data_IF_639568056225
#
_entry.id   IF_639568056225
#
_cell.length_a   1.000
_cell.length_b   1.000
_cell.length_c   1.000
_cell.angle_alpha   90.00
_cell.angle_beta   90.00
_cell.angle_gamma   90.00
#
_symmetry.space_group_name_H-M   'P 1'
#
loop_
_entity.id
_entity.type
_entity.pdbx_description
1 polymer ?
#
# COMPACT_ATOMS: atom_id res chain seq x y z
N UNK A 1 -5.95 5.94 3.66
CA UNK A 1 -5.35 5.55 2.76
C UNK A 1 -5.99 4.04 2.18
N UNK A 2 -5.63 4.11 0.86
CA UNK A 2 -6.17 2.67 0.09
C UNK A 2 -5.16 2.34 -0.84
N UNK A 3 -5.18 0.90 -1.77
CA UNK A 3 -4.61 0.93 -2.61
C UNK A 3 -5.93 -0.27 -3.83
N UNK A 4 -5.92 0.32 -4.71
CA UNK A 4 -6.28 -0.68 -5.76
C UNK A 4 -5.08 -1.39 -6.71
N UNK A 5 -5.04 -2.57 -7.33
CA UNK A 5 -4.51 -3.33 -8.43
C UNK A 5 -4.99 -3.25 -9.28
N UNK A 6 -4.72 -2.21 -10.43
CA UNK A 6 -5.35 -2.00 -11.70
C UNK A 6 -4.37 -3.41 -12.41
N UNK A 7 -5.37 -4.30 -13.18
CA UNK A 7 -4.88 -5.13 -13.66
C UNK A 7 -5.78 -5.94 -15.14
N UNK A 8 -4.70 -6.01 -16.22
CA UNK A 8 -5.38 -7.04 -17.25
C UNK A 8 -6.29 -7.92 -17.02
N UNK A 9 -5.39 -8.58 -16.00
CA UNK A 9 -6.35 -9.80 -15.56
C UNK A 9 -7.06 -10.52 -14.20
N UNK A 10 -8.03 -10.16 -13.77
CA UNK A 10 -8.64 -9.98 -12.64
C UNK A 10 -8.91 -11.59 -11.93
N UNK A 11 -8.67 -12.55 -13.09
CA UNK A 11 -9.08 -13.64 -12.43
C UNK A 11 -7.67 -14.08 -11.84
N UNK A 12 -6.71 -14.26 -12.75
CA UNK A 12 -5.21 -14.35 -12.58
C UNK A 12 -4.53 -13.60 -10.67
N UNK A 13 -5.11 -12.01 -10.67
CA UNK A 13 -4.70 -11.81 -10.21
C UNK A 13 -5.55 -12.34 -8.41
N UNK A 14 -6.69 -12.41 -8.67
CA UNK A 14 -7.53 -13.00 -7.63
C UNK A 14 -6.99 -14.10 -7.29
N UNK A 15 -6.55 -14.74 -8.16
CA UNK A 15 -5.79 -16.50 -7.82
C UNK A 15 -4.79 -16.08 -7.26
N UNK A 16 -3.52 -15.43 -7.86
CA UNK A 16 -2.23 -15.27 -6.90
C UNK A 16 -2.52 -14.58 -5.64
N UNK A 17 -3.24 -13.30 -5.46
CA UNK A 17 -3.25 -12.86 -3.88
C UNK A 17 -4.01 -13.67 -2.75
N UNK A 18 -5.01 -14.37 -3.13
CA UNK A 18 -5.74 -15.43 -2.62
C UNK A 18 -5.12 -16.42 -2.03
N UNK A 19 -4.37 -16.88 -2.96
CA UNK A 19 -3.03 -17.90 -2.30
C UNK A 19 -1.96 -17.30 -1.61
N UNK A 20 -1.60 -16.16 -1.70
CA UNK A 20 -0.23 -15.44 -1.23
C UNK A 20 -0.84 -15.28 -0.10
N UNK A 21 -2.32 -14.17 -0.06
CA UNK A 21 -1.86 -13.36 1.12
C UNK A 21 -3.38 -13.71 1.83
N UNK A 22 -4.40 -15.03 1.23
CA UNK A 22 -5.20 -15.28 2.23
C UNK A 22 -6.55 -14.28 1.81
N UNK A 23 -6.52 -13.47 0.56
CA UNK A 23 -7.72 -12.79 0.34
C UNK A 23 -9.42 -13.33 0.00
N UNK A 24 -10.14 -13.00 0.50
CA UNK A 24 -11.14 -12.97 -0.03
C UNK A 24 -11.93 -11.93 -1.07
N UNK A 25 -12.03 -12.18 -2.53
CA UNK A 25 -12.39 -11.25 -2.99
C UNK A 25 -13.72 -11.08 -3.90
N UNK A 26 -14.81 -10.46 -3.36
CA UNK A 26 -15.88 -10.10 -4.14
C UNK A 26 -16.37 -8.73 -4.18
N UNK A 27 -16.47 -8.61 -5.93
CA UNK A 27 -17.28 -7.82 -6.39
C UNK A 27 -15.57 -6.60 -6.41
N UNK A 28 -14.64 -7.03 -6.88
CA UNK A 28 -13.67 -6.44 -7.11
C UNK A 28 -12.93 -5.92 -5.74
N UNK A 29 -13.07 -5.77 -4.59
CA UNK A 29 -12.77 -6.02 -3.24
C UNK A 29 -12.33 -7.35 -2.48
N UNK A 30 -11.15 -6.72 -2.38
CA UNK A 30 -10.12 -8.14 -1.92
C UNK A 30 -10.82 -7.61 -0.03
N UNK A 31 -10.73 -8.92 0.86
CA UNK A 31 -11.26 -8.57 2.28
C UNK A 31 -10.33 -9.31 3.02
N UNK A 32 -9.83 -9.28 3.92
CA UNK A 32 -9.07 -10.32 5.16
C UNK A 32 -9.62 -10.32 6.40
N UNK A 33 -10.51 -11.30 6.87
CA UNK A 33 -11.15 -11.84 8.04
C UNK A 33 -12.13 -10.76 8.12
N UNK A 34 -12.90 -10.61 6.71
CA UNK A 34 -14.04 -10.58 6.41
C UNK A 34 -13.72 -8.07 6.33
N UNK A 35 -12.82 -7.40 6.86
CA UNK A 35 -11.97 -6.31 6.52
C UNK A 35 -11.31 -6.01 5.36
N UNK A 36 -12.20 -4.81 4.07
CA UNK A 36 -11.60 -4.70 3.30
C UNK A 36 -9.76 -4.06 3.24
N UNK A 37 -9.09 -4.57 2.12
CA UNK A 37 -7.81 -4.64 2.13
C UNK A 37 -7.38 -3.56 1.03
N UNK A 38 -7.95 -4.06 -0.48
CA UNK A 38 -7.32 -3.57 -1.49
C UNK A 38 -8.88 -3.54 -2.66
N UNK A 39 -8.43 -2.76 -3.47
CA UNK A 39 -9.34 -2.89 -4.36
C UNK A 39 -8.70 -3.77 -5.65
N UNK A 40 -9.58 -4.78 -6.57
CA UNK A 40 -9.10 -5.44 -8.21
C UNK A 40 -9.81 -4.89 -9.01
N UNK A 41 -9.17 -3.55 -9.94
CA UNK A 41 -9.91 -3.08 -10.61
C UNK A 41 -9.33 -3.45 -12.24
N UNK A 42 -10.23 -3.56 -13.65
CA UNK A 42 -10.05 -3.66 -14.61
C UNK A 42 -9.11 -2.84 -15.36
N UNK A 43 -8.30 -2.92 -15.73
CA UNK A 43 -7.25 -1.94 -16.22
C UNK A 43 -6.38 -2.49 -17.59
N UNK A 44 -5.94 -1.62 -18.17
CA UNK A 44 -5.00 -2.13 -19.84
C UNK A 44 -3.57 -1.81 -18.92
N UNK A 45 -3.59 -2.31 -17.82
CA UNK A 45 -2.26 -2.14 -17.23
C UNK A 45 -2.10 -2.83 -16.29
N UNK A 46 -0.82 -3.32 -15.53
CA UNK A 46 -0.61 -3.86 -14.27
C UNK A 46 0.16 -3.53 -13.11
N UNK A 47 -0.65 -3.02 -12.02
CA UNK A 47 0.00 -2.36 -11.15
C UNK A 47 -0.66 -1.74 -9.99
N UNK A 48 -0.02 -1.65 -8.75
CA UNK A 48 -0.55 -0.61 -7.57
C UNK A 48 -0.68 0.59 -7.99
N UNK A 49 -1.95 1.02 -7.18
CA UNK A 49 -2.39 2.47 -7.31
C UNK A 49 -2.25 2.94 -5.57
N UNK A 50 -1.49 3.35 -5.14
CA UNK A 50 -1.55 4.08 -3.48
C UNK A 50 -3.06 5.29 -3.91
N UNK A 51 -3.83 5.54 -3.29
CA UNK A 51 -4.78 6.60 -3.15
C UNK A 51 -5.15 7.34 -1.86
N UNK A 52 -4.95 8.17 -1.83
CA UNK A 52 -5.52 9.31 -0.52
C UNK A 52 -6.43 10.22 -0.59
N UNK A 53 -6.68 10.66 0.56
CA UNK A 53 -8.14 11.18 0.26
C UNK A 53 -7.35 13.03 0.10
N UNK A 54 -8.15 13.68 -0.50
CA UNK A 54 -7.50 15.02 -1.13
C UNK A 54 -8.60 15.24 -2.33
N UNK A 55 -8.20 16.62 -2.72
CA UNK A 55 -8.54 17.19 -4.00
C UNK A 55 -7.90 18.02 -5.48
N UNK A 56 -8.47 17.57 -6.00
CA UNK A 56 -7.76 17.38 -7.28
C UNK A 56 -7.38 19.09 -7.75
N UNK A 57 -8.09 19.47 -7.44
CA UNK A 57 -7.55 21.43 -7.77
C UNK A 57 -6.25 21.67 -6.88
N UNK A 58 -6.01 20.95 -5.55
CA UNK A 58 -4.80 21.24 -5.00
C UNK A 58 -3.66 20.20 -5.72
N UNK A 59 -4.15 19.06 -6.52
CA UNK A 59 -2.89 18.66 -7.16
C UNK A 59 -2.60 19.14 -8.28
N UNK A 60 -3.28 20.10 -8.97
CA UNK A 60 -2.96 20.98 -10.35
C UNK A 60 -2.62 22.02 -9.86
N UNK A 61 -2.73 23.08 -8.35
CA UNK A 61 -2.05 24.02 -8.39
C UNK A 61 -0.64 23.61 -7.76
N UNK A 62 -0.57 22.44 -7.50
CA UNK A 62 1.36 22.22 -7.16
C UNK A 62 1.65 21.73 -8.38
N UNK A 63 1.59 21.38 -9.72
CA UNK A 63 1.61 21.36 -10.96
C UNK A 63 1.90 20.06 -10.84
N UNK A 64 0.93 19.04 -10.17
CA UNK A 64 0.27 18.28 -10.28
C UNK A 64 -0.73 17.58 -11.55
N UNK A 65 -0.99 16.69 -12.29
CA UNK A 65 -1.99 16.71 -13.02
C UNK A 65 -2.87 15.84 -12.91
N UNK A 66 -4.28 16.12 -12.99
CA UNK A 66 -5.01 14.79 -13.18
C UNK A 66 -5.52 13.92 -14.49
N UNK A 67 -5.00 12.90 -14.47
CA UNK A 67 -5.10 12.23 -15.75
C UNK A 67 -6.53 11.86 -15.84
N UNK A 68 -7.66 11.22 -14.80
CA UNK A 68 -9.04 10.51 -14.97
C UNK A 68 -9.76 10.74 -13.93
N UNK A 69 -11.07 10.94 -13.43
CA UNK A 69 -11.86 11.04 -12.67
C UNK A 69 -13.16 9.86 -12.96
N UNK A 70 -13.29 9.48 -12.16
CA UNK A 70 -14.67 8.59 -12.04
C UNK A 70 -15.48 8.99 -11.10
N UNK A 71 -16.61 8.32 -10.73
CA UNK A 71 -17.45 8.00 -9.48
C UNK A 71 -16.36 7.83 -8.09
N UNK A 72 -15.99 6.73 -8.47
CA UNK A 72 -15.05 6.00 -7.29
C UNK A 72 -13.35 6.58 -6.82
N UNK A 73 -12.75 6.83 -8.33
CA UNK A 73 -11.16 7.51 -7.89
C UNK A 73 -11.05 8.27 -8.71
N UNK A 74 -9.94 9.63 -8.24
CA UNK A 74 -9.10 10.28 -9.31
C UNK A 74 -7.86 10.06 -9.47
N UNK A 75 -7.37 9.63 -10.99
CA UNK A 75 -5.93 8.72 -10.92
C UNK A 75 -5.16 10.51 -10.83
N UNK A 76 -3.91 10.45 -10.74
CA UNK A 76 -3.37 11.64 -10.58
C UNK A 76 -1.72 11.38 -10.71
N UNK A 77 -1.18 12.22 -11.27
CA UNK A 77 -0.04 12.07 -11.88
C UNK A 77 1.13 13.84 -11.14
N UNK A 78 1.90 13.07 -9.90
CA UNK A 78 2.76 13.90 -9.50
C UNK A 78 3.87 14.97 -10.46
N UNK A 79 4.73 16.25 -10.13
CA UNK A 79 5.36 16.69 -10.75
C UNK A 79 6.51 16.04 -11.59
N UNK A 80 7.08 15.07 -11.20
CA UNK A 80 8.06 13.90 -11.33
C UNK A 80 7.52 13.02 -12.02
N UNK A 81 6.07 12.61 -12.27
CA UNK A 81 5.55 11.31 -13.19
C UNK A 81 5.01 10.27 -12.52
N UNK A 82 5.45 10.35 -10.77
CA UNK A 82 4.27 9.28 -9.94
C UNK A 82 3.16 9.20 -10.28
N UNK A 83 2.70 8.32 -10.54
CA UNK A 83 0.90 8.03 -10.07
C UNK A 83 0.57 7.79 -8.62
N UNK A 84 -0.40 8.24 -8.56
CA UNK A 84 -1.60 7.82 -7.09
C UNK A 84 -3.25 8.60 -7.55
N UNK A 85 -3.60 8.39 -6.42
CA UNK A 85 -5.12 8.44 -6.69
C UNK A 85 -5.37 9.18 -5.49
N UNK A 86 -6.93 10.01 -5.98
CA UNK A 86 -7.62 10.28 -4.73
C UNK A 86 -8.75 9.70 -4.79
N UNK A 87 -8.98 9.33 -3.37
CA UNK A 87 -10.18 8.47 -2.95
C UNK A 87 -10.71 8.40 -1.53
N UNK A 88 -11.52 8.67 -1.69
CA UNK A 88 -12.49 8.64 0.18
C UNK A 88 -12.90 6.96 0.43
N UNK A 89 -12.62 6.35 0.53
CA UNK A 89 -12.76 4.76 1.07
C UNK A 89 -13.89 5.14 1.42
N UNK A 90 -15.11 3.80 0.84
CA UNK A 90 -16.42 3.81 1.68
C UNK A 90 -16.34 3.47 3.35
N UNK A 91 -15.45 2.72 3.35
CA UNK A 91 -15.34 1.55 4.90
C UNK A 91 -14.01 2.50 5.33
N UNK A 92 -14.49 3.16 6.59
CA UNK A 92 -13.53 3.71 6.83
C UNK A 92 -12.59 2.30 8.09
N UNK A 93 -13.04 1.36 8.37
CA UNK A 93 -12.40 0.17 9.19
C UNK A 93 -11.76 -0.53 8.34
N UNK A 94 -10.38 -0.46 7.76
CA UNK A 94 -9.55 -1.23 7.45
C UNK A 94 -8.16 -2.02 7.94
N UNK A 95 -8.07 -3.24 7.51
CA UNK A 95 -7.41 -3.81 8.29
C UNK A 95 -5.93 -3.23 7.58
N UNK A 96 -5.03 -2.92 8.76
CA UNK A 96 -3.52 -2.90 8.67
C UNK A 96 -2.58 -3.55 9.95
N UNK A 97 -1.30 -3.73 9.36
CA UNK A 97 -0.53 -4.01 10.40
C UNK A 97 -0.14 -5.55 10.65
N UNK A 98 -1.15 -6.47 9.85
CA UNK A 98 -1.23 -8.05 10.77
C UNK A 98 -0.48 -8.49 9.22
N UNK A 99 -0.30 -9.99 9.01
CA UNK A 99 -0.09 -10.79 8.14
C UNK A 99 -1.37 -10.93 7.17
N UNK A 100 -0.85 -10.56 5.63
CA UNK A 100 -1.94 -10.41 4.60
C UNK A 100 -2.74 -9.04 4.14
N UNK A 101 -2.34 -8.06 5.31
CA UNK A 101 -2.42 -7.04 5.16
C UNK A 101 -1.82 -5.59 4.56
N UNK A 102 -1.82 -4.92 4.13
CA UNK A 102 -1.23 -3.33 4.31
C UNK A 102 -0.42 -2.89 5.62
N UNK A 103 1.40 -2.85 5.45
CA UNK A 103 1.98 -3.43 6.87
C UNK A 103 2.71 -1.54 6.58
N UNK A 104 3.04 -1.00 5.59
CA UNK A 104 3.67 -0.03 5.08
C UNK A 104 3.40 0.70 3.19
N UNK A 105 3.51 2.16 3.61
CA UNK A 105 3.91 2.66 1.89
C UNK A 105 5.25 3.10 1.77
N UNK A 106 5.53 3.44 0.55
CA UNK A 106 6.69 3.72 0.67
C UNK A 106 6.92 4.29 -1.29
N UNK A 107 7.23 5.87 -0.72
CA UNK A 107 7.17 6.55 -2.39
C UNK A 107 8.68 6.38 -2.75
N UNK A 108 9.19 6.63 -3.60
CA UNK A 108 10.39 6.88 -4.43
C UNK A 108 9.99 7.68 -5.09
N UNK A 109 11.11 8.87 -4.54
CA UNK A 109 11.35 10.38 -5.02
C UNK A 109 12.61 10.81 -5.93
N UNK A 110 12.46 10.83 -7.39
CA UNK A 110 13.47 11.74 -8.03
C UNK A 110 14.17 12.88 -7.30
N UNK A 111 13.63 13.46 -6.36
CA UNK A 111 13.83 14.73 -5.75
C UNK A 111 13.25 15.26 -4.91
N UNK A 112 14.11 15.99 -3.91
CA UNK A 112 13.24 16.54 -2.85
C UNK A 112 12.17 17.15 -3.12
N UNK A 113 11.86 17.88 -3.91
CA UNK A 113 10.71 18.91 -4.72
C UNK A 113 9.02 17.73 -4.80
N UNK A 114 9.52 16.78 -5.04
CA UNK A 114 8.48 15.57 -4.95
C UNK A 114 8.35 15.07 -3.85
N UNK A 115 8.78 15.08 -2.88
CA UNK A 115 8.65 14.81 -1.23
C UNK A 115 7.71 15.72 -1.07
N UNK A 116 8.55 17.34 -1.18
CA UNK A 116 7.71 18.08 -0.89
C UNK A 116 6.45 18.58 -1.40
N UNK A 117 5.97 18.15 -2.54
CA UNK A 117 4.65 18.04 -3.25
C UNK A 117 4.15 17.42 -2.69
N UNK A 118 4.05 16.18 -1.82
CA UNK A 118 2.89 15.19 -1.12
C UNK A 118 3.25 15.71 0.41
N UNK A 119 4.01 16.66 0.75
CA UNK A 119 4.38 17.13 2.32
C UNK A 119 2.98 18.23 1.98
N UNK A 120 2.71 18.84 1.06
CA UNK A 120 2.13 20.51 0.55
C UNK A 120 0.62 20.01 0.02
N UNK A 121 0.91 18.79 -0.33
CA UNK A 121 -0.92 18.36 -0.78
C UNK A 121 -1.53 17.78 0.17
N UNK A 122 -1.03 16.81 1.33
CA UNK A 122 -1.93 16.52 2.21
C UNK A 122 -1.62 17.09 3.67
N UNK A 123 -0.63 17.99 3.77
CA UNK A 123 -0.87 18.75 4.80
C UNK A 123 0.21 17.93 5.81
N UNK A 124 1.21 17.32 5.21
CA UNK A 124 1.65 15.91 6.08
C UNK A 124 3.17 16.58 6.87
N UNK A 125 2.94 16.55 8.37
CA UNK A 125 4.13 16.57 8.94
C UNK A 125 5.49 15.71 8.59
N UNK A 126 6.40 15.92 7.70
CA UNK A 126 7.25 15.02 7.53
C UNK A 126 8.43 15.29 8.31
N UNK A 127 9.33 14.13 8.77
CA UNK A 127 10.65 13.77 9.38
C UNK A 127 11.65 13.37 8.70
N UNK A 128 12.70 13.78 8.89
CA UNK A 128 14.20 13.14 8.03
C UNK A 128 14.54 12.34 9.06
N UNK A 129 15.03 11.41 8.70
CA UNK A 129 16.20 10.44 9.35
C UNK A 129 17.10 9.99 8.78
N UNK A 130 18.51 10.30 8.57
CA UNK A 130 19.23 9.83 7.93
C UNK A 130 18.82 9.74 6.67
N UNK A 131 17.98 10.69 5.65
CA UNK A 131 18.04 10.59 4.27
C UNK A 131 16.47 10.01 4.28
N UNK A 132 16.28 9.11 4.94
CA UNK A 132 14.73 8.77 4.88
C UNK A 132 13.64 10.06 5.73
N UNK A 133 12.26 9.55 4.84
CA UNK A 133 11.83 10.83 5.14
C UNK A 133 10.18 9.88 5.72
N UNK A 134 9.59 10.20 6.79
CA UNK A 134 8.55 9.54 7.10
C UNK A 134 7.54 10.47 7.79
N UNK A 135 6.82 10.43 7.22
CA UNK A 135 5.06 11.45 7.31
C UNK A 135 4.36 10.34 8.72
N UNK A 136 4.32 12.01 9.59
CA UNK A 136 3.58 11.28 10.83
C UNK A 136 2.01 12.16 10.55
N UNK A 137 1.52 11.37 11.41
CA UNK A 137 -0.18 11.62 12.11
C UNK A 137 -0.47 11.55 13.39
N UNK A 138 -0.38 12.38 14.09
CA UNK A 138 -0.50 12.38 15.95
C UNK A 138 0.19 11.54 16.45
N UNK A 139 1.43 11.82 16.18
CA UNK A 139 2.92 11.49 16.23
C UNK A 139 3.35 10.09 16.02
N UNK A 140 2.42 9.25 15.14
CA UNK A 140 2.82 7.66 14.62
C UNK A 140 3.07 7.65 13.04
N UNK A 141 3.93 6.88 12.75
CA UNK A 141 4.38 7.00 11.15
C UNK A 141 3.71 6.34 10.60
N UNK A 142 3.44 6.91 9.78
CA UNK A 142 2.48 6.12 8.60
C UNK A 142 3.09 5.81 7.17
N UNK A 143 3.98 6.34 6.65
CA UNK A 143 4.50 5.75 5.44
C UNK A 143 6.10 6.58 5.34
N UNK A 144 6.71 6.02 4.67
CA UNK A 144 7.86 6.67 4.29
C UNK A 144 8.50 7.14 2.62
N UNK A 145 9.02 7.84 2.67
CA UNK A 145 9.57 8.63 1.29
C UNK A 145 11.10 8.53 1.24
N UNK A 146 12.01 8.70 0.35
CA UNK A 146 12.97 8.41 -0.28
C UNK A 146 13.54 8.81 -1.54
N UNK A 147 14.98 9.55 -1.20
CA UNK A 147 15.30 9.75 -2.97
C UNK A 147 16.05 8.64 -3.95
N UNK A 148 15.21 8.64 -5.09
CA UNK A 148 15.72 7.39 -5.18
C UNK A 148 15.27 7.46 -7.04
N UNK A 149 15.84 6.78 -8.39
CA UNK A 149 15.87 7.08 -9.25
C UNK A 149 14.32 7.26 -10.05
N UNK A 150 13.48 6.68 -9.86
CA UNK A 150 12.07 6.94 -10.43
C UNK A 150 10.86 7.52 -9.25
N UNK A 151 9.57 7.84 -9.91
CA UNK A 151 8.72 8.84 -9.21
C UNK A 151 7.93 7.67 -8.88
N UNK A 152 7.83 6.87 -7.81
CA UNK A 152 6.76 5.70 -7.70
C UNK A 152 6.54 5.25 -6.25
N UNK A 153 5.28 5.18 -5.63
CA UNK A 153 4.49 4.36 -4.73
C UNK A 153 4.75 2.73 -4.85
N UNK A 154 4.87 2.47 -3.84
CA UNK A 154 5.34 0.99 -3.39
C UNK A 154 4.29 0.91 -2.13
N UNK A 155 3.39 -0.39 -2.25
CA UNK A 155 2.64 -1.14 -1.15
C UNK A 155 3.33 -2.23 -0.78
N UNK A 156 3.27 -2.54 0.91
CA UNK A 156 3.64 -3.49 1.69
C UNK A 156 2.89 -4.54 2.01
N UNK A 157 2.84 -5.77 1.53
CA UNK A 157 1.96 -6.36 2.86
C UNK A 157 2.87 -7.44 3.55
N UNK A 158 1.79 -7.57 4.60
CA UNK A 158 2.48 -8.38 5.63
C UNK A 158 2.49 -10.35 5.25
N UNK A 159 3.38 -10.81 5.65
CA UNK A 159 3.63 -11.85 5.34
C UNK A 159 4.48 -12.88 6.92
N UNK A 160 3.93 -14.21 7.66
CA UNK A 160 4.43 -14.63 8.31
C UNK A 160 6.23 -15.00 8.31
N UNK A 161 6.22 -15.11 7.22
CA UNK A 161 7.94 -16.16 6.68
C UNK A 161 8.20 -15.43 5.13
N UNK A 162 9.10 -14.76 5.15
CA UNK A 162 9.44 -14.10 3.84
C UNK A 162 9.98 -15.04 3.06
N UNK A 163 10.56 -16.12 3.74
CA UNK A 163 11.05 -17.04 2.32
C UNK A 163 10.33 -17.91 2.15
N UNK A 164 9.08 -18.43 2.92
CA UNK A 164 7.93 -19.29 2.35
C UNK A 164 7.52 -18.26 1.24
N UNK A 165 7.10 -16.92 1.87
CA UNK A 165 5.98 -16.16 0.72
C UNK A 165 6.86 -16.12 -0.70
N UNK A 166 8.00 -15.60 -0.87
CA UNK A 166 8.98 -15.72 -1.84
C UNK A 166 8.74 -16.79 -2.57
N UNK A 167 9.15 -17.73 -2.20
CA UNK A 167 9.11 -19.38 -2.92
C UNK A 167 7.57 -19.56 -3.46
N UNK A 168 5.98 -19.23 -2.54
CA UNK A 168 5.31 -19.00 -3.18
C UNK A 168 4.89 -17.99 -4.24
N UNK A 169 5.60 -16.91 -3.95
CA UNK A 169 5.73 -15.67 -5.56
C UNK A 169 5.92 -16.67 -6.41
N UNK A 170 7.05 -17.25 -6.36
CA UNK A 170 7.82 -17.88 -7.70
C UNK A 170 6.17 -19.14 -8.38
N UNK A 171 5.50 -19.90 -7.30
CA UNK A 171 5.48 -21.33 -7.93
C UNK A 171 3.87 -20.41 -8.18
N UNK A 172 3.39 -18.99 -7.77
CA UNK A 172 2.18 -18.50 -8.61
C UNK A 172 2.55 -17.78 -9.92
N UNK A 173 3.78 -18.12 -10.16
CA UNK A 173 3.88 -17.37 -11.75
C UNK A 173 4.54 -16.08 -11.63
N UNK A 174 5.31 -15.33 -10.39
CA UNK A 174 5.80 -14.20 -10.12
C UNK A 174 6.67 -14.06 -9.98
N UNK A 175 7.72 -13.66 -9.43
CA UNK A 175 9.03 -13.30 -9.36
C UNK A 175 9.85 -12.22 -8.21
N UNK A 176 10.87 -12.78 -7.75
CA UNK A 176 11.29 -12.15 -6.55
C UNK A 176 12.54 -11.47 -7.53
N UNK A 177 12.35 -10.07 -7.04
CA UNK A 177 13.27 -8.86 -7.73
C UNK A 177 14.28 -8.61 -7.04
N UNK A 178 13.96 -8.48 -5.38
CA UNK A 178 15.28 -8.20 -4.16
C UNK A 178 14.68 -8.51 -3.49
N UNK A 179 15.82 -9.03 -2.56
CA UNK A 179 15.90 -9.72 -1.20
C UNK A 179 14.92 -11.29 -1.49
N UNK A 180 14.89 -12.07 -0.58
CA UNK A 180 14.40 -11.40 1.14
C UNK A 180 16.08 -10.88 1.66
N UNK A 181 15.67 -9.60 2.21
CA UNK A 181 16.79 -9.23 3.24
C UNK A 181 16.50 -8.14 4.16
N UNK A 182 16.82 -8.54 5.45
CA UNK A 182 16.40 -8.16 6.59
C UNK A 182 14.38 -8.10 6.69
N UNK A 183 14.05 -9.11 6.27
CA UNK A 183 12.38 -9.66 6.68
C UNK A 183 11.57 -8.70 5.35
N UNK A 184 12.60 -8.32 4.30
CA UNK A 184 11.70 -7.14 3.38
C UNK A 184 12.04 -7.85 1.80
N UNK A 185 11.08 -8.27 1.13
CA UNK A 185 11.71 -8.61 -0.47
C UNK A 185 10.76 -7.84 -1.49
N UNK A 186 11.36 -7.19 -2.38
CA UNK A 186 10.14 -7.13 -3.54
C UNK A 186 10.33 -7.63 -4.65
N UNK A 187 9.01 -8.05 -4.77
CA UNK A 187 8.13 -9.11 -5.95
C UNK A 187 7.25 -8.50 -7.24
N UNK A 188 6.96 -9.16 -7.41
CA UNK A 188 5.89 -8.97 -8.83
C UNK A 188 4.92 -10.53 -8.90
N UNK A 189 3.48 -9.93 -9.22
CA UNK A 189 2.78 -10.93 -9.39
C UNK A 189 2.59 -11.78 -10.49
N UNK A 190 1.63 -12.18 -10.80
CA UNK A 190 1.72 -13.32 -12.19
C UNK A 190 1.69 -12.30 -13.12
N UNK A 191 0.85 -11.05 -13.44
CA UNK A 191 0.88 -10.15 -14.25
C UNK A 191 1.86 -9.08 -14.51
N UNK A 192 2.78 -9.17 -13.33
CA UNK A 192 3.80 -8.20 -13.29
C UNK A 192 3.88 -6.55 -12.42
N UNK A 193 2.79 -6.72 -11.67
CA UNK A 193 2.32 -5.49 -10.48
C UNK A 193 3.45 -5.77 -9.90
N UNK A 194 4.43 -4.97 -9.45
CA UNK A 194 5.37 -4.88 -8.38
C UNK A 194 4.81 -4.37 -6.80
N UNK A 195 5.14 -5.10 -5.70
CA UNK A 195 4.98 -4.40 -4.37
C UNK A 195 6.01 -5.29 -3.82
N UNK A 196 6.20 -4.97 -2.51
CA UNK A 196 6.93 -5.49 -1.33
C UNK A 196 6.28 -6.20 -0.41
N UNK A 197 7.05 -7.09 0.20
CA UNK A 197 6.42 -7.96 1.13
C UNK A 197 7.51 -7.84 2.71
N UNK A 198 6.86 -7.87 3.71
CA UNK A 198 7.37 -7.57 4.91
C UNK A 198 7.23 -8.41 5.97
N UNK A 199 8.30 -9.05 6.35
CA UNK A 199 7.73 -10.01 7.50
C UNK A 199 7.27 -9.29 8.56
N UNK A 200 6.21 -9.97 9.30
CA UNK A 200 5.72 -9.27 10.53
C UNK A 200 4.74 -10.39 11.26
N UNK A 201 5.21 -10.27 12.75
CA UNK A 201 4.42 -10.86 13.79
C UNK A 201 3.13 -11.30 13.66
N UNK A 202 2.80 -11.85 14.16
CA UNK A 202 1.31 -12.30 14.64
C UNK A 202 0.39 -11.34 15.41
N UNK A 203 -0.67 -10.57 15.49
CA UNK A 203 -0.72 -9.57 16.08
C UNK A 203 -1.11 -10.50 17.40
N UNK A 204 -0.09 -9.71 18.80
CA UNK A 204 -0.52 -10.25 20.03
C UNK A 204 -1.52 -9.69 20.49
N UNK A 205 -2.86 -10.79 21.01
CA UNK A 205 -3.76 -9.93 21.99
C UNK A 205 -3.14 -10.11 23.06
N UNK A 206 -2.38 -9.08 23.35
CA UNK A 206 -2.70 -8.85 25.58
C UNK A 206 -3.79 -9.11 26.00
N UNK A 207 -3.99 -10.46 26.82
CA UNK A 207 -4.84 -11.51 27.35
C UNK A 207 -4.93 -9.65 28.57
N UNK A 208 -6.23 -8.98 28.65
CA UNK A 208 -6.28 -8.42 29.28
C UNK A 208 -7.13 -8.84 30.62
N UNK A 209 -6.18 -9.12 31.42
CA UNK A 209 -6.67 -9.76 32.80
C UNK A 209 -7.68 -9.02 33.42
N UNK A 210 -8.29 -9.56 33.25
CA UNK A 210 -9.53 -9.93 34.47
C UNK A 210 -9.25 -10.05 35.57
N UNK A 211 -8.57 -9.71 36.00
CA UNK A 211 -7.97 -9.39 37.65
C UNK A 211 -8.47 -8.38 38.61
N UNK A 212 -9.98 -7.61 38.30
CA UNK A 212 -10.32 -7.12 39.89
C UNK A 212 -11.99 -6.85 39.47
N UNK A 213 -12.40 -7.74 39.56
CA UNK A 213 -13.91 -7.81 40.42
C UNK A 213 -13.97 -8.37 41.92
N UNK A 214 -13.03 -7.71 42.75
CA UNK A 214 -13.50 -7.94 44.09
C UNK A 214 -14.35 -7.25 44.53
N UNK A 215 -15.36 -7.87 44.66
CA UNK A 215 -16.40 -7.87 45.68
C UNK A 215 -16.15 -7.83 46.90
N UNK A 216 -16.26 -6.46 47.21
CA UNK A 216 -16.34 -6.00 48.62
C UNK A 216 -17.68 -5.53 49.09
#
# INVERSE_FOLDING_TARGET
FWQDLVTQNQLKSTHFYSQLLGWEIVDGTARKEGLPVAGIVPAQMDMWVTSFIGSPENVEKLGGKVLSSDETVTLCQDPAGGLFGLKDPEERFLAAGEPGVPVWYEYSAPSMDAIDFYGELFDWEIREEDGYFIAVEDGAPFLGMYVGEHAQWFSYFGVRDIDAACTQVENLGGGVEFGPENGTAGVHDANGAQFFLSEVDDPTFDEVDEADSVLG
#
